data_IF_858640876963
#
_entry.id   IF_858640876963
#
_cell.length_a   1.000
_cell.length_b   1.000
_cell.length_c   1.000
_cell.angle_alpha   90.00
_cell.angle_beta   90.00
_cell.angle_gamma   90.00
#
_symmetry.space_group_name_H-M   'P 1'
#
loop_
_entity.id
_entity.type
_entity.pdbx_description
1 polymer ?
#
# COMPACT_ATOMS: atom_id res chain seq x y z
N UNK A 1 -19.32 0.88 -12.84
CA UNK A 1 -19.15 0.54 -10.98
C UNK A 1 -17.74 -0.24 -11.58
N UNK A 2 -17.02 -0.22 -10.90
CA UNK A 2 -15.50 -1.03 -11.11
C UNK A 2 -15.59 -2.20 -10.87
N UNK A 3 -15.18 -3.32 -11.95
CA UNK A 3 -15.23 -4.80 -10.85
C UNK A 3 -14.26 -4.68 -10.07
N UNK A 4 -13.92 -5.88 -8.92
CA UNK A 4 -12.66 -6.05 -8.06
C UNK A 4 -11.45 -5.97 -8.62
N UNK A 5 -11.01 -6.66 -9.82
CA UNK A 5 -10.00 -6.78 -10.54
C UNK A 5 -9.52 -5.43 -11.13
N UNK A 6 -10.32 -4.47 -11.85
CA UNK A 6 -10.24 -3.05 -12.11
C UNK A 6 -9.85 -2.34 -10.93
N UNK A 7 -10.45 -2.40 -9.56
CA UNK A 7 -10.71 -1.76 -8.33
C UNK A 7 -9.04 -2.09 -8.39
N UNK A 8 -8.66 -3.13 -7.93
CA UNK A 8 -7.04 -3.59 -7.13
C UNK A 8 -6.02 -2.76 -8.24
N UNK A 9 -6.54 -3.25 -9.47
CA UNK A 9 -5.18 -2.42 -10.60
C UNK A 9 -5.39 -0.68 -10.52
N UNK A 10 -6.07 -0.18 -10.97
CA UNK A 10 -6.49 0.92 -10.93
C UNK A 10 -5.89 1.78 -9.13
N UNK A 11 -6.16 1.01 -7.88
CA UNK A 11 -6.10 1.51 -6.63
C UNK A 11 -4.02 1.13 -6.30
N UNK A 12 -3.55 0.37 -6.98
CA UNK A 12 -2.48 0.05 -7.01
C UNK A 12 -1.65 1.21 -7.80
N UNK A 13 -2.23 2.01 -8.98
CA UNK A 13 -1.71 2.65 -9.19
C UNK A 13 -1.84 4.26 -8.78
N UNK A 14 -2.97 4.43 -7.61
CA UNK A 14 -3.53 5.13 -7.39
C UNK A 14 -2.61 4.91 -6.08
N UNK A 15 -2.16 4.22 -5.11
CA UNK A 15 -1.45 4.74 -3.54
C UNK A 15 -0.06 4.88 -4.44
N UNK A 16 0.72 3.99 -5.39
CA UNK A 16 2.06 4.31 -5.94
C UNK A 16 2.28 6.15 -6.53
N UNK A 17 1.24 6.06 -7.20
CA UNK A 17 1.02 7.42 -7.81
C UNK A 17 1.09 7.30 -9.41
N UNK A 18 2.10 6.22 -9.72
CA UNK A 18 3.09 6.03 -11.11
C UNK A 18 3.85 5.05 -10.51
N UNK A 19 3.05 3.74 -11.96
CA UNK A 19 3.71 2.27 -11.24
C UNK A 19 3.30 2.00 -13.28
N UNK A 20 4.38 0.83 -12.84
CA UNK A 20 4.32 0.14 -14.36
C UNK A 20 3.62 -1.14 -14.11
N UNK A 21 3.23 -1.89 -15.12
CA UNK A 21 2.46 -3.01 -15.31
C UNK A 21 3.26 -4.51 -14.31
N UNK A 22 4.71 -4.39 -14.36
CA UNK A 22 5.01 -5.50 -13.79
C UNK A 22 4.82 -5.20 -12.08
N UNK A 23 5.13 -3.81 -11.90
CA UNK A 23 4.94 -3.54 -10.38
C UNK A 23 3.61 -3.66 -9.72
N UNK A 24 2.41 -3.25 -10.49
CA UNK A 24 1.11 -3.76 -10.25
C UNK A 24 0.81 -5.77 -10.34
N UNK A 25 1.29 -5.84 -11.28
CA UNK A 25 0.94 -7.47 -11.17
C UNK A 25 2.10 -7.80 -10.37
N UNK A 26 2.77 -7.88 -9.83
CA UNK A 26 3.65 -7.88 -8.65
C UNK A 26 2.72 -7.59 -7.03
N UNK A 27 2.47 -6.37 -7.08
CA UNK A 27 1.75 -5.59 -5.96
C UNK A 27 0.23 -6.22 -5.82
N UNK A 28 -0.80 -6.90 -6.46
CA UNK A 28 -1.93 -7.07 -6.72
C UNK A 28 -2.19 -8.65 -6.95
N UNK A 29 -1.29 -9.33 -7.71
CA UNK A 29 -1.69 -10.91 -7.83
C UNK A 29 -2.25 -11.12 -9.32
N UNK A 30 -2.85 -9.93 -10.09
CA UNK A 30 -3.97 -9.67 -11.24
C UNK A 30 -2.36 -10.19 -12.35
N UNK A 31 -2.97 -11.29 -12.82
CA UNK A 31 -1.68 -11.59 -14.57
C UNK A 31 -1.61 -10.33 -15.17
N UNK A 32 -0.62 -10.63 -15.73
CA UNK A 32 0.14 -8.97 -16.77
C UNK A 32 -0.65 -8.74 -17.77
N UNK A 33 -1.64 -9.82 -18.34
CA UNK A 33 -2.17 -9.30 -19.53
C UNK A 33 -3.23 -8.77 -19.09
N UNK A 34 -4.28 -8.77 -17.77
CA UNK A 34 -5.24 -8.18 -17.45
C UNK A 34 -5.02 -6.91 -16.99
N UNK A 35 -3.78 -7.18 -16.35
CA UNK A 35 -3.09 -5.28 -16.18
C UNK A 35 -3.46 -4.77 -16.84
N UNK A 36 -2.50 -5.47 -18.47
CA UNK A 36 -1.97 -4.56 -19.60
C UNK A 36 -3.47 -4.08 -19.97
N UNK A 37 -4.37 -5.02 -19.92
CA UNK A 37 -5.78 -4.81 -21.03
C UNK A 37 -6.35 -3.80 -19.94
N UNK A 38 -6.62 -3.48 -18.54
CA UNK A 38 -6.84 -2.49 -17.75
C UNK A 38 -6.61 -1.33 -18.05
N UNK A 39 -5.01 -1.09 -18.19
CA UNK A 39 -4.57 -0.04 -18.13
C UNK A 39 -4.75 0.61 -19.60
N UNK A 40 -4.87 0.06 -21.14
CA UNK A 40 -5.29 0.52 -22.01
C UNK A 40 -6.85 1.00 -21.69
N UNK A 41 -8.18 0.82 -21.42
CA UNK A 41 -8.89 0.50 -21.15
C UNK A 41 -9.05 1.95 -20.33
N UNK A 42 -8.57 1.62 -19.80
CA UNK A 42 -8.68 3.22 -18.23
C UNK A 42 -7.79 4.36 -18.88
N UNK A 43 -6.65 3.95 -19.74
CA UNK A 43 -6.17 4.90 -20.09
C UNK A 43 -7.12 6.05 -21.64
N UNK A 44 -7.98 5.02 -22.40
CA UNK A 44 -9.23 5.10 -23.26
C UNK A 44 -10.17 6.09 -22.54
N UNK A 45 -10.60 5.68 -21.41
CA UNK A 45 -11.39 6.57 -20.77
C UNK A 45 -11.00 7.74 -19.69
N UNK A 46 -9.49 7.91 -19.91
CA UNK A 46 -9.11 9.30 -19.33
C UNK A 46 -8.61 8.98 -17.94
N UNK A 47 -8.81 7.58 -17.19
CA UNK A 47 -8.49 7.63 -15.99
C UNK A 47 -7.35 7.45 -15.87
N UNK A 48 -6.05 7.42 -16.76
CA UNK A 48 -4.65 6.75 -16.62
C UNK A 48 -4.30 7.78 -17.51
N UNK A 49 -3.14 8.18 -17.26
CA UNK A 49 -2.09 8.67 -18.70
C UNK A 49 -0.66 7.78 -18.99
N UNK A 50 -0.64 7.65 -19.99
CA UNK A 50 0.68 6.66 -20.17
C UNK A 50 1.93 8.04 -20.25
N UNK A 51 3.27 6.92 -19.13
CA UNK A 51 3.86 8.10 -19.08
C UNK A 51 5.61 7.03 -19.57
N UNK A 52 5.15 6.46 -20.69
CA UNK A 52 5.95 5.43 -21.39
C UNK A 52 6.91 4.26 -20.49
N UNK A 53 8.13 4.62 -20.75
CA UNK A 53 8.83 3.39 -20.03
C UNK A 53 8.70 3.76 -18.27
N UNK A 54 7.44 4.68 -17.64
CA UNK A 54 7.65 4.89 -16.28
C UNK A 54 6.45 4.22 -15.84
N UNK A 55 5.77 3.38 -17.24
CA UNK A 55 4.27 3.35 -16.55
C UNK A 55 2.97 4.08 -16.99
N UNK A 56 2.21 3.94 -16.30
CA UNK A 56 1.19 5.06 -16.06
C UNK A 56 0.60 5.99 -14.81
N UNK A 57 0.19 7.05 -14.77
CA UNK A 57 -0.20 7.85 -13.70
C UNK A 57 -1.63 7.95 -14.10
N UNK A 58 -2.19 7.67 -12.32
CA UNK A 58 -3.47 7.74 -12.36
C UNK A 58 -4.01 9.42 -12.27
N UNK A 59 -5.33 9.86 -13.03
CA UNK A 59 -6.02 11.46 -13.03
C UNK A 59 -6.90 11.58 -12.35
N UNK A 60 -7.60 12.79 -12.30
CA UNK A 60 -8.07 13.10 -11.36
C UNK A 60 -9.39 11.70 -11.09
N UNK A 61 -9.82 11.40 -12.81
CA UNK A 61 -11.35 11.12 -13.03
C UNK A 61 -11.25 9.47 -12.16
N UNK A 62 -9.98 8.97 -12.70
CA UNK A 62 -9.65 7.25 -12.20
C UNK A 62 -9.34 7.00 -10.51
N UNK A 63 -8.82 8.74 -10.21
CA UNK A 63 -9.10 8.43 -8.58
C UNK A 63 -10.31 8.98 -7.85
N UNK A 64 -11.18 9.29 -8.91
CA UNK A 64 -12.74 9.14 -8.24
C UNK A 64 -13.45 8.07 -8.63
N UNK A 65 -12.94 7.24 -9.22
CA UNK A 65 -13.56 5.56 -9.57
C UNK A 65 -13.07 4.74 -8.58
N UNK A 66 -11.84 5.51 -8.27
CA UNK A 66 -11.09 4.38 -6.96
C UNK A 66 -11.76 4.85 -5.53
N UNK A 67 -12.02 6.18 -5.26
CA UNK A 67 -12.96 6.52 -3.89
C UNK A 67 -14.14 6.20 -4.25
N UNK A 68 -14.86 5.90 -5.10
CA UNK A 68 -16.47 5.71 -5.52
C UNK A 68 -16.14 4.02 -4.86
N UNK A 69 -15.30 3.54 -5.73
CA UNK A 69 -15.35 1.93 -4.94
C UNK A 69 -15.44 1.58 -3.67
N UNK A 70 -14.21 2.56 -2.74
CA UNK A 70 -13.93 2.17 -1.23
C UNK A 70 -15.35 2.98 -0.86
N UNK A 71 -15.87 4.17 -1.12
CA UNK A 71 -17.17 4.49 -0.51
C UNK A 71 -18.11 3.53 -0.73
N UNK A 72 -18.36 2.97 -1.69
CA UNK A 72 -19.51 2.13 -2.07
C UNK A 72 -19.44 0.35 -1.08
N UNK A 73 -17.99 -0.18 -1.96
CA UNK A 73 -17.95 -1.79 -0.75
C UNK A 73 -17.34 -1.33 0.60
N UNK A 74 -16.58 -0.62 1.11
CA UNK A 74 -16.38 -0.35 2.39
C UNK A 74 -17.44 0.22 3.73
N UNK A 75 -18.26 0.85 2.70
CA UNK A 75 -19.34 1.80 3.87
C UNK A 75 -19.91 1.42 5.24
N UNK A 76 -19.86 -0.17 5.49
CA UNK A 76 -20.66 -0.62 6.66
C UNK A 76 -19.05 -0.94 7.32
N UNK A 77 -18.12 -1.15 7.03
CA UNK A 77 -16.84 -1.07 7.63
C UNK A 77 -16.61 0.21 8.59
N UNK A 78 -16.86 1.31 8.06
CA UNK A 78 -16.65 2.50 9.08
C UNK A 78 -17.29 2.66 10.31
N UNK A 79 -18.47 1.88 10.34
CA UNK A 79 -19.03 1.74 11.94
C UNK A 79 -18.82 0.64 12.69
N UNK A 80 -17.49 -0.64 12.07
CA UNK A 80 -17.19 -1.63 12.47
C UNK A 80 -15.92 -1.43 13.73
N UNK A 81 -16.74 -1.77 15.12
CA UNK A 81 -15.93 -1.10 16.13
C UNK A 81 -15.01 -1.99 16.54
N UNK A 82 -14.75 -2.77 15.94
CA UNK A 82 -13.30 -4.14 16.17
C UNK A 82 -12.28 -3.25 15.13
N UNK A 83 -12.83 -2.18 13.55
CA UNK A 83 -11.85 -2.23 12.73
C UNK A 83 -10.83 -0.51 13.21
N UNK A 84 -12.09 0.01 14.09
CA UNK A 84 -11.78 1.07 14.59
C UNK A 84 -10.86 1.08 15.83
N UNK A 85 -11.08 -0.25 16.86
CA UNK A 85 -10.28 -0.17 18.23
C UNK A 85 -9.13 -0.99 17.52
N UNK A 86 -8.68 -1.44 16.46
CA UNK A 86 -7.70 -1.63 15.42
C UNK A 86 -6.94 -0.87 14.91
N UNK A 87 -7.10 0.19 14.08
CA UNK A 87 -6.97 1.27 13.82
C UNK A 87 -6.23 2.06 15.15
N UNK A 88 -6.95 2.33 16.14
CA UNK A 88 -6.26 3.35 16.93
C UNK A 88 -5.26 2.69 17.53
N UNK A 89 -5.10 1.01 18.05
CA UNK A 89 -4.09 0.78 18.06
C UNK A 89 -2.25 1.05 16.75
N UNK A 90 -2.82 0.82 15.32
CA UNK A 90 -2.09 1.13 14.59
C UNK A 90 -1.28 2.55 14.22
N UNK A 91 -2.07 3.59 14.76
CA UNK A 91 -1.91 4.98 15.15
C UNK A 91 -0.29 4.68 15.60
N UNK A 92 -0.40 4.29 17.21
CA UNK A 92 0.33 4.26 18.23
C UNK A 92 1.62 3.33 17.32
N UNK A 93 1.47 2.31 16.59
CA UNK A 93 2.96 1.72 16.33
C UNK A 93 3.08 2.38 15.13
N UNK A 94 2.05 2.88 14.20
CA UNK A 94 2.53 4.26 13.21
C UNK A 94 3.64 5.40 13.14
N UNK A 95 3.29 5.92 14.58
CA UNK A 95 4.42 7.22 15.57
C UNK A 95 5.56 6.42 15.60
N UNK A 96 5.56 5.23 16.30
CA UNK A 96 7.03 4.52 16.51
C UNK A 96 7.76 3.98 15.49
N UNK A 97 6.63 3.77 14.42
CA UNK A 97 7.64 3.33 13.26
C UNK A 97 8.55 4.60 12.31
N UNK A 98 7.56 5.20 12.30
CA UNK A 98 7.89 6.80 11.11
C UNK A 98 8.99 6.80 11.96
N UNK A 99 9.14 7.50 13.61
CA UNK A 99 10.60 7.44 14.09
C UNK A 99 11.50 6.52 14.24
N UNK A 100 11.27 5.58 14.16
CA UNK A 100 12.46 4.55 13.51
C UNK A 100 13.06 4.59 12.26
N UNK A 101 11.71 4.86 10.98
CA UNK A 101 12.79 5.33 10.00
C UNK A 101 13.70 6.44 9.48
N UNK A 102 12.91 7.32 10.66
CA UNK A 102 14.08 8.73 10.79
C UNK A 102 15.17 8.36 11.68
N UNK A 103 15.33 7.50 12.41
CA UNK A 103 16.51 7.38 13.46
C UNK A 103 17.72 6.31 12.31
N UNK A 104 16.78 5.21 11.76
CA UNK A 104 17.35 4.78 10.24
C UNK A 104 17.98 5.90 9.33
N UNK A 105 17.55 6.38 8.35
CA UNK A 105 17.64 7.94 7.99
C UNK A 105 18.77 8.96 8.13
N UNK A 106 18.95 9.15 9.54
CA UNK A 106 19.89 9.94 10.32
C UNK A 106 20.74 9.26 10.59
N UNK A 107 21.57 8.28 10.91
CA UNK A 107 21.93 7.00 11.43
C UNK A 107 22.79 6.68 10.23
N UNK A 108 22.64 7.11 9.11
CA UNK A 108 23.43 6.48 7.66
C UNK A 108 22.80 4.50 7.89
N UNK A 109 21.52 4.45 7.77
CA UNK A 109 21.33 3.02 8.28
C UNK A 109 22.25 1.98 9.39
N UNK A 110 22.46 2.46 10.46
CA UNK A 110 22.76 1.72 11.32
C UNK A 110 22.09 0.65 11.86
N UNK A 111 22.47 -0.48 11.84
CA UNK A 111 21.74 -1.77 12.53
C UNK A 111 21.06 -1.92 13.76
N UNK A 112 20.68 -1.03 14.76
CA UNK A 112 19.99 -0.71 15.62
C UNK A 112 18.52 -0.46 15.32
N UNK A 113 18.96 0.62 14.28
CA UNK A 113 17.33 1.22 14.22
C UNK A 113 17.21 0.38 12.77
N UNK A 114 17.55 0.04 11.71
CA UNK A 114 17.08 -0.90 10.79
C UNK A 114 15.98 -2.31 11.64
N UNK A 115 17.18 -2.87 12.86
CA UNK A 115 16.31 -3.71 13.51
C UNK A 115 14.84 -3.56 14.00
N UNK A 116 14.68 -2.09 14.39
CA UNK A 116 13.11 -1.51 14.61
C UNK A 116 12.93 -1.17 13.92
N UNK A 117 13.01 -0.67 12.42
CA UNK A 117 12.05 -0.80 11.31
C UNK A 117 11.43 -2.39 11.22
N UNK A 118 12.41 -3.40 10.94
CA UNK A 118 12.02 -4.25 10.61
C UNK A 118 10.97 -5.18 11.97
N UNK A 119 11.03 -5.29 13.19
CA UNK A 119 10.58 -5.07 14.28
C UNK A 119 8.84 -4.34 14.14
N UNK A 120 9.13 -3.40 13.76
CA UNK A 120 7.73 -2.54 13.19
C UNK A 120 6.83 -3.44 12.44
N UNK A 121 7.64 -3.57 10.86
CA UNK A 121 6.85 -4.13 10.14
C UNK A 121 5.88 -5.87 9.98
N UNK A 122 7.43 -6.32 11.01
CA UNK A 122 6.92 -7.70 11.29
C UNK A 122 5.48 -7.81 12.81
N UNK A 123 5.57 -6.73 13.05
CA UNK A 123 4.48 -6.52 14.37
C UNK A 123 2.72 -5.91 13.06
N UNK A 124 3.09 -5.16 12.31
CA UNK A 124 1.78 -5.12 11.24
C UNK A 124 1.80 -5.79 10.34
N UNK A 125 2.29 -6.62 10.24
CA UNK A 125 1.78 -8.24 9.13
C UNK A 125 1.77 -8.85 10.17
N UNK A 126 1.54 -9.32 11.22
CA UNK A 126 1.03 -10.01 12.08
C UNK A 126 -0.89 -9.11 12.69
N UNK A 127 -0.81 -7.70 13.05
CA UNK A 127 -1.84 -7.00 13.08
C UNK A 127 -2.43 -6.91 11.38
N UNK A 128 -2.22 -7.17 10.81
CA UNK A 128 -3.32 -6.91 9.30
C UNK A 128 -3.62 -8.08 9.78
N UNK A 129 -3.24 -9.88 9.48
CA UNK A 129 -3.64 -10.93 9.50
C UNK A 129 -5.45 -10.83 10.19
N UNK A 130 -5.26 -10.33 11.49
CA UNK A 130 -6.53 -9.77 12.09
C UNK A 130 -7.70 -9.56 11.03
N UNK A 131 -7.36 -8.57 10.33
CA UNK A 131 -8.46 -7.84 9.38
C UNK A 131 -8.66 -8.60 7.86
N UNK A 132 -8.11 -9.47 7.55
CA UNK A 132 -8.27 -10.06 6.65
C UNK A 132 -9.61 -10.66 6.39
N UNK A 133 -10.64 -10.96 7.09
CA UNK A 133 -11.93 -11.34 7.33
C UNK A 133 -12.89 -10.52 7.14
N UNK A 134 -12.29 -9.13 7.23
CA UNK A 134 -13.36 -8.37 6.91
C UNK A 134 -12.53 -7.44 5.98
N UNK A 135 -11.32 -7.64 4.74
CA UNK A 135 -10.55 -6.77 4.12
C UNK A 135 -9.50 -8.38 3.38
N UNK A 136 -10.10 -8.92 2.42
CA UNK A 136 -9.18 -10.09 2.19
C UNK A 136 -7.92 -9.83 1.66
N UNK A 137 -7.97 -8.76 0.52
CA UNK A 137 -7.09 -8.40 -0.47
C UNK A 137 -5.96 -7.36 0.52
N UNK A 138 -5.92 -7.74 1.77
CA UNK A 138 -4.87 -7.42 2.91
C UNK A 138 -3.65 -8.34 3.21
N UNK A 139 -3.96 -9.42 2.32
CA UNK A 139 -2.88 -10.63 2.20
C UNK A 139 -1.73 -10.24 1.47
N UNK A 140 -2.14 -9.38 0.50
CA UNK A 140 -1.10 -8.82 -0.64
C UNK A 140 0.26 -7.92 0.76
N UNK A 141 -0.45 -7.22 1.37
CA UNK A 141 0.73 -6.72 2.43
C UNK A 141 1.43 -7.46 3.36
N UNK A 142 0.65 -8.26 3.57
CA UNK A 142 1.43 -9.09 4.50
C UNK A 142 2.65 -9.74 3.81
N UNK A 143 2.54 -10.64 2.47
CA UNK A 143 3.38 -10.72 1.24
C UNK A 143 4.10 -10.26 1.65
N UNK A 144 3.81 -8.77 1.12
CA UNK A 144 4.87 -7.86 0.65
C UNK A 144 5.63 -7.30 1.47
N UNK A 145 5.15 -7.04 3.04
CA UNK A 145 6.10 -7.06 4.11
C UNK A 145 7.03 -8.05 4.41
N UNK A 146 6.50 -9.06 3.92
CA UNK A 146 7.26 -10.66 4.90
C UNK A 146 8.59 -10.67 3.58
N UNK A 147 8.23 -10.50 2.11
CA UNK A 147 9.52 -10.42 0.99
C UNK A 147 10.19 -9.21 1.48
N UNK A 148 10.37 -7.82 1.95
CA UNK A 148 10.76 -6.73 1.84
C UNK A 148 11.98 -7.09 3.10
N UNK A 149 11.11 -7.48 4.17
CA UNK A 149 11.75 -8.22 5.40
C UNK A 149 12.77 -8.86 4.67
N UNK A 150 12.68 -10.35 4.47
CA UNK A 150 13.49 -11.02 3.61
C UNK A 150 14.75 -10.25 3.10
N UNK A 151 14.68 -9.52 2.11
CA UNK A 151 15.45 -8.91 1.26
C UNK A 151 16.31 -8.11 2.60
N UNK A 152 15.70 -7.19 3.53
CA UNK A 152 16.75 -6.66 4.46
C UNK A 152 17.54 -7.69 5.23
N UNK A 153 17.12 -8.73 5.47
CA UNK A 153 17.77 -9.95 6.18
C UNK A 153 18.84 -10.73 5.12
N UNK A 154 18.87 -10.22 3.87
CA UNK A 154 19.53 -10.82 2.81
C UNK A 154 20.54 -9.59 2.83
N UNK A 155 20.44 -8.76 3.96
CA UNK A 155 21.98 -7.26 3.29
C UNK A 155 21.29 -6.26 2.11
N UNK A 156 20.25 -6.51 1.65
CA UNK A 156 19.96 -5.52 0.69
C UNK A 156 19.02 -4.04 1.30
N UNK A 157 19.97 -3.45 2.17
CA UNK A 157 18.95 -2.16 2.70
C UNK A 157 18.46 -1.29 1.97
N UNK A 158 18.02 -1.12 0.59
CA UNK A 158 17.39 -0.74 -0.16
C UNK A 158 15.94 -0.99 0.10
N UNK A 159 15.46 -2.05 0.35
CA UNK A 159 14.60 -2.72 1.10
C UNK A 159 14.04 -2.14 2.59
N UNK A 160 14.86 -1.41 3.15
CA UNK A 160 14.49 -0.92 4.26
C UNK A 160 13.38 0.22 4.00
N UNK A 161 13.97 1.78 3.19
CA UNK A 161 13.21 2.51 2.65
C UNK A 161 13.47 3.29 1.50
N UNK A 162 13.89 2.37 0.46
CA UNK A 162 14.06 2.84 -0.79
C UNK A 162 12.95 3.56 -1.83
N UNK A 163 12.80 4.41 -2.28
CA UNK A 163 11.06 4.74 -2.35
C UNK A 163 11.05 3.98 -3.84
N UNK A 164 12.39 3.51 -4.87
CA UNK A 164 12.35 3.49 -6.31
C UNK A 164 11.96 1.45 -6.09
N UNK A 165 11.86 0.70 -5.10
CA UNK A 165 11.75 -0.81 -4.43
C UNK A 165 10.66 -0.81 -3.62
N UNK A 166 9.92 -1.89 -3.36
CA UNK A 166 8.55 -2.79 -2.55
C UNK A 166 9.55 -2.73 -1.44
N UNK A 167 9.74 -1.57 -0.80
CA UNK A 167 10.39 -1.27 0.46
C UNK A 167 9.41 -1.40 1.44
N UNK A 168 9.91 -1.94 2.79
CA UNK A 168 8.94 -2.13 3.78
C UNK A 168 8.31 -0.57 4.35
N UNK A 169 9.35 0.29 4.39
CA UNK A 169 8.46 1.72 4.31
C UNK A 169 7.90 1.64 3.26
N UNK A 170 7.80 1.83 1.75
CA UNK A 170 7.13 2.06 0.75
C UNK A 170 5.75 1.38 1.17
N UNK A 171 5.50 -0.34 1.39
CA UNK A 171 4.27 -0.75 1.87
C UNK A 171 3.74 -0.74 2.96
N UNK A 172 4.12 0.20 4.07
CA UNK A 172 3.63 0.73 5.14
C UNK A 172 2.88 1.81 4.95
N UNK A 173 3.76 2.59 4.10
CA UNK A 173 3.15 4.08 3.70
C UNK A 173 1.72 3.79 2.79
N UNK A 174 1.68 2.89 1.69
CA UNK A 174 0.32 2.40 1.39
C UNK A 174 -0.05 1.97 1.88
N UNK A 175 -0.11 1.11 2.86
CA UNK A 175 -1.38 0.25 3.85
C UNK A 175 -1.91 1.23 4.76
N UNK A 176 -1.06 2.51 4.81
CA UNK A 176 -1.38 3.40 6.16
C UNK A 176 -2.47 4.45 5.04
N UNK A 177 -2.39 5.11 3.79
CA UNK A 177 -3.37 5.41 3.11
C UNK A 177 -4.50 4.73 2.62
N UNK A 178 -4.11 3.46 2.11
CA UNK A 178 -5.28 2.26 1.95
C UNK A 178 -6.35 1.98 3.33
N UNK A 179 -5.74 2.05 4.23
CA UNK A 179 -7.05 1.76 5.55
C UNK A 179 -7.32 3.20 6.27
N UNK A 180 -6.52 4.24 6.05
CA UNK A 180 -7.62 5.89 5.84
C UNK A 180 -8.13 5.30 4.90
N UNK A 181 -8.20 5.63 3.75
CA UNK A 181 -9.42 5.68 2.42
C UNK A 181 -10.92 4.21 2.77
N UNK A 182 -10.58 3.34 3.66
CA UNK A 182 -11.35 2.48 4.34
C UNK A 182 -12.04 2.85 5.17
N UNK A 183 -11.42 3.58 6.21
CA UNK A 183 -12.22 4.00 7.22
C UNK A 183 -12.91 5.49 6.91
N UNK A 184 -12.66 5.66 5.53
CA UNK A 184 -12.66 7.49 4.99
C UNK A 184 -12.63 8.33 6.44
N UNK A 185 -10.92 8.49 6.69
CA UNK A 185 -10.20 9.38 7.64
C UNK A 185 -9.36 10.16 7.07
N UNK A 186 -8.89 11.43 7.47
CA UNK A 186 -8.43 12.21 6.79
C UNK A 186 -6.51 11.86 7.35
N UNK A 187 -6.06 11.94 6.33
CA UNK A 187 -4.60 11.54 6.97
C UNK A 187 -3.82 12.66 7.60
N UNK A 188 -3.66 12.69 8.99
CA UNK A 188 -3.40 13.36 9.85
C UNK A 188 -1.80 14.10 9.23
N UNK A 189 -1.94 15.17 9.14
CA UNK A 189 -1.03 16.10 8.55
C UNK A 189 0.06 16.71 10.15
N UNK A 190 0.58 15.86 10.35
CA UNK A 190 2.09 15.99 11.33
C UNK A 190 3.12 16.14 10.85
#
# INVERSE_FOLDING_TARGET
MLTETDFLVLNAVYLKKVATGTQVSEMTGVASDDVAHIFAVATEQGWLMDMGSDGVMVLEDGIAQVKTYYTETYASLRSNAALTDWYRGFESLNVRFVAAVTEWQESDGSDRSEQRVVQGAERLAKDILRLMPLVPRYESYVSRLERSMERVDAGERDYVCNPTVDSVHNVWFEFHEDILTVLAKPRDTT
#
